data_IF_320191498887
#
_entry.id   IF_320191498887
#
_cell.length_a   1.000
_cell.length_b   1.000
_cell.length_c   1.000
_cell.angle_alpha   90.00
_cell.angle_beta   90.00
_cell.angle_gamma   90.00
#
_symmetry.space_group_name_H-M   'P 1'
#
loop_
_entity.id
_entity.type
_entity.pdbx_description
1 polymer ?
#
# COMPACT_ATOMS: atom_id res chain seq x y z
N UNK A 1 -3.74 -10.88 21.59
CA UNK A 1 -2.88 -10.12 21.24
C UNK A 1 -2.71 -8.96 21.36
N UNK A 2 -2.22 -8.16 21.52
CA UNK A 2 -2.44 -6.15 21.18
C UNK A 2 -1.39 -6.02 19.95
N UNK A 3 -2.36 -5.08 18.95
CA UNK A 3 -1.07 -4.26 18.31
C UNK A 3 -1.39 -2.74 17.70
N UNK A 4 -0.44 -2.40 17.18
CA UNK A 4 -0.31 -1.27 17.28
C UNK A 4 -0.59 -0.34 15.88
N UNK A 5 -1.45 0.06 15.41
CA UNK A 5 -2.20 0.99 14.25
C UNK A 5 -2.14 2.97 14.45
N UNK A 6 -2.33 3.71 13.51
CA UNK A 6 -2.06 4.66 12.72
C UNK A 6 -3.62 5.08 13.02
N UNK A 7 -4.22 6.16 13.54
CA UNK A 7 -5.43 6.21 12.98
C UNK A 7 -5.81 8.60 12.21
N UNK A 8 -6.88 8.49 11.76
CA UNK A 8 -6.84 9.58 11.78
C UNK A 8 -8.30 10.31 12.25
N UNK A 9 -8.21 11.31 13.05
CA UNK A 9 -9.04 11.52 14.12
C UNK A 9 -9.87 12.07 13.51
N UNK A 10 -9.44 13.28 12.87
CA UNK A 10 -10.13 14.76 12.13
C UNK A 10 -9.40 14.97 10.82
N UNK A 11 -10.17 15.52 10.47
CA UNK A 11 -8.87 16.37 9.23
C UNK A 11 -8.45 16.98 9.42
N UNK A 12 -6.94 17.17 8.61
CA UNK A 12 -6.33 18.59 8.47
C UNK A 12 -5.11 17.93 8.69
N UNK A 13 -4.18 18.66 9.93
CA UNK A 13 -2.51 18.52 9.73
C UNK A 13 -1.81 17.16 10.33
N UNK A 14 -0.66 17.42 10.35
CA UNK A 14 -0.41 15.94 10.87
C UNK A 14 -0.76 15.56 12.78
N UNK A 15 -1.33 16.90 13.19
CA UNK A 15 -1.58 16.43 14.13
C UNK A 15 -2.94 15.90 14.32
N UNK A 16 -3.70 15.37 13.05
CA UNK A 16 -4.63 14.78 13.52
C UNK A 16 -4.20 13.21 13.39
N UNK A 17 -3.24 12.64 13.68
CA UNK A 17 -2.35 11.27 13.44
C UNK A 17 -2.74 10.76 14.95
N UNK A 18 -3.12 9.60 15.38
CA UNK A 18 -2.88 9.07 16.60
C UNK A 18 -2.56 8.03 16.18
N UNK A 19 -1.59 7.35 17.38
CA UNK A 19 -0.81 6.02 17.41
C UNK A 19 -2.09 4.79 18.58
N UNK A 20 -2.64 4.27 18.46
CA UNK A 20 -3.75 3.41 19.24
C UNK A 20 -3.37 1.99 19.29
N UNK A 21 -3.65 1.30 20.46
CA UNK A 21 -3.18 0.16 20.76
C UNK A 21 -4.64 -0.78 20.44
N UNK A 22 -5.10 -1.69 20.37
CA UNK A 22 -6.24 -2.84 20.13
C UNK A 22 -5.72 -3.95 19.93
N UNK A 23 -7.21 -4.99 19.99
CA UNK A 23 -6.82 -6.33 19.63
C UNK A 23 -6.36 -7.01 18.46
N UNK A 24 -5.28 -7.60 18.09
CA UNK A 24 -4.62 -8.10 16.64
C UNK A 24 -6.01 -8.72 16.08
N UNK A 25 -6.19 -8.11 14.88
CA UNK A 25 -7.33 -8.53 14.17
C UNK A 25 -6.83 -10.34 13.39
N UNK A 26 -8.36 -10.88 13.80
CA UNK A 26 -8.46 -12.17 12.94
C UNK A 26 -9.28 -12.44 11.98
N UNK A 27 -8.53 -13.01 11.45
CA UNK A 27 -8.47 -13.10 9.03
C UNK A 27 -10.14 -14.00 9.58
N UNK A 28 -10.87 -13.52 8.71
CA UNK A 28 -12.30 -14.13 8.48
C UNK A 28 -11.87 -15.06 7.38
N UNK A 29 -12.75 -15.78 6.52
CA UNK A 29 -13.16 -16.74 5.38
C UNK A 29 -12.43 -15.87 4.71
N UNK A 30 -11.38 -16.23 3.84
CA UNK A 30 -11.20 -16.14 2.19
C UNK A 30 -10.19 -15.16 3.15
N UNK A 31 -9.91 -14.45 3.87
CA UNK A 31 -8.63 -13.32 4.61
C UNK A 31 -7.68 -14.06 4.82
N UNK A 32 -6.62 -13.26 4.87
CA UNK A 32 -5.05 -13.31 5.58
C UNK A 32 -4.54 -12.24 5.96
N UNK A 33 -4.15 -12.78 7.63
CA UNK A 33 -3.61 -12.09 8.30
C UNK A 33 -2.48 -11.27 7.81
N UNK A 34 -1.82 -10.49 7.86
CA UNK A 34 -0.18 -9.95 7.27
C UNK A 34 0.35 -8.79 8.22
N UNK A 35 1.81 -9.52 8.75
CA UNK A 35 2.58 -8.68 9.33
C UNK A 35 2.97 -7.79 8.85
N UNK A 36 2.56 -6.27 8.88
CA UNK A 36 3.22 -5.05 7.98
C UNK A 36 4.88 -5.53 8.23
N UNK A 37 5.64 -5.28 7.02
CA UNK A 37 7.12 -5.30 6.89
C UNK A 37 7.62 -3.56 6.81
N UNK A 38 6.93 -3.18 5.46
CA UNK A 38 7.26 -1.81 5.27
C UNK A 38 5.46 -1.62 4.51
N UNK A 39 5.14 -0.09 4.96
CA UNK A 39 3.97 1.01 4.10
C UNK A 39 4.35 2.08 3.28
N UNK A 40 4.57 2.04 2.77
CA UNK A 40 4.46 3.11 1.50
C UNK A 40 3.89 4.80 2.10
N UNK A 41 4.40 5.72 1.85
CA UNK A 41 4.14 7.25 2.24
C UNK A 41 3.73 7.73 1.35
N UNK A 42 2.47 8.49 0.60
CA UNK A 42 2.12 8.88 -0.78
C UNK A 42 1.46 10.01 -0.75
N UNK A 43 0.93 10.61 -1.62
CA UNK A 43 0.37 12.10 -1.46
C UNK A 43 -1.21 11.91 -1.70
N UNK A 44 -1.55 10.78 -1.84
CA UNK A 44 -3.28 10.22 -0.98
C UNK A 44 -3.22 9.98 0.07
N UNK A 45 -2.28 9.37 0.68
CA UNK A 45 -2.31 9.53 2.34
C UNK A 45 -2.46 10.96 2.52
N UNK A 46 -1.65 11.88 2.73
CA UNK A 46 -1.81 13.34 2.69
C UNK A 46 -3.37 13.80 2.53
N UNK A 47 -3.66 13.42 1.19
CA UNK A 47 -5.03 14.31 0.74
C UNK A 47 -6.18 13.10 1.48
N UNK A 48 -6.01 12.03 1.86
CA UNK A 48 -6.97 11.49 2.61
C UNK A 48 -7.48 12.13 3.99
N UNK A 49 -6.01 12.09 4.48
CA UNK A 49 -5.91 12.87 6.41
C UNK A 49 -6.59 14.15 5.96
N UNK A 50 -6.24 15.21 4.96
CA UNK A 50 -6.94 16.23 4.57
C UNK A 50 -8.16 16.56 4.42
N UNK A 51 -9.15 15.53 4.26
CA UNK A 51 -10.39 15.08 3.67
C UNK A 51 -10.52 15.45 2.25
N UNK A 52 -9.69 15.62 1.51
CA UNK A 52 -9.67 15.89 0.31
C UNK A 52 -9.40 14.80 -0.78
N UNK A 53 -9.16 13.71 -0.78
CA UNK A 53 -9.43 13.00 -1.48
C UNK A 53 -11.01 12.09 -1.81
N UNK A 54 -11.12 12.24 -2.84
CA UNK A 54 -12.45 11.56 -3.44
C UNK A 54 -12.79 10.14 -2.44
N UNK A 55 -11.76 9.16 -2.33
CA UNK A 55 -12.03 8.17 -1.74
C UNK A 55 -11.83 8.06 -0.26
N UNK A 56 -11.98 9.47 0.47
CA UNK A 56 -11.22 9.23 1.97
C UNK A 56 -12.48 8.53 2.52
N UNK A 57 -11.95 8.17 3.76
CA UNK A 57 -13.73 7.23 4.51
C UNK A 57 -13.69 8.06 4.98
N UNK A 58 -14.95 7.48 6.05
CA UNK A 58 -15.38 8.57 6.90
C UNK A 58 -14.38 8.05 8.41
N UNK A 59 -14.07 9.03 9.26
CA UNK A 59 -13.52 9.23 10.27
C UNK A 59 -13.88 8.27 11.98
N UNK A 60 -13.30 7.90 12.32
CA UNK A 60 -11.73 7.95 12.11
C UNK A 60 -11.35 6.23 11.07
N UNK A 61 -10.15 6.41 10.67
CA UNK A 61 -10.25 5.72 9.60
C UNK A 61 -7.71 5.87 10.10
N UNK A 62 -7.73 4.38 8.94
CA UNK A 62 -6.45 4.10 9.37
C UNK A 62 -5.89 4.30 7.61
N UNK A 63 -5.11 5.27 7.72
CA UNK A 63 -4.52 5.50 6.65
C UNK A 63 -3.26 4.12 5.79
N UNK A 64 -2.59 4.56 4.85
CA UNK A 64 -1.70 3.71 4.10
C UNK A 64 -1.96 2.71 2.83
N UNK A 65 -1.31 3.32 1.57
CA UNK A 65 -2.17 3.08 0.38
C UNK A 65 -1.78 1.67 0.13
N UNK A 66 -0.52 1.04 0.31
CA UNK A 66 0.47 0.25 -0.05
C UNK A 66 1.05 -0.01 1.28
N UNK A 67 1.30 -1.83 1.23
CA UNK A 67 2.00 -2.36 2.05
C UNK A 67 2.90 -3.27 1.32
N UNK A 68 3.89 -4.18 2.19
CA UNK A 68 4.69 -5.27 1.84
C UNK A 68 4.46 -5.79 3.47
N UNK A 69 4.33 -7.21 3.58
CA UNK A 69 4.39 -8.09 4.94
C UNK A 69 4.74 -9.78 4.65
N UNK A 70 4.39 -10.21 5.97
CA UNK A 70 4.48 -11.59 5.86
C UNK A 70 3.47 -11.74 6.05
N UNK A 71 2.92 -13.29 5.91
CA UNK A 71 1.70 -14.17 5.95
C UNK A 71 1.79 -14.65 7.22
N UNK A 72 0.63 -14.03 8.06
CA UNK A 72 1.09 -14.09 9.83
C UNK A 72 0.09 -15.43 10.08
N UNK A 73 -1.63 -14.90 9.94
CA UNK A 73 -2.43 -15.90 9.72
C UNK A 73 -3.14 -16.42 9.04
N UNK A 74 -3.51 -17.64 8.48
CA UNK A 74 -4.74 -17.76 7.46
C UNK A 74 -6.19 -17.69 7.77
N UNK A 75 -7.18 -17.21 7.19
CA UNK A 75 -8.61 -17.46 7.65
C UNK A 75 -9.15 -18.83 6.92
N UNK A 76 -10.29 -19.48 6.95
CA UNK A 76 -10.67 -20.20 6.60
C UNK A 76 -10.95 -20.52 4.81
N UNK A 77 -10.61 -21.48 4.03
CA UNK A 77 -10.73 -21.08 2.58
C UNK A 77 -9.70 -20.83 1.95
N UNK A 78 -9.02 -20.73 2.27
CA UNK A 78 -7.17 -20.39 1.83
C UNK A 78 -6.33 -21.46 0.99
N UNK A 79 -6.18 -20.78 0.26
CA UNK A 79 -5.26 -22.19 -1.03
C UNK A 79 -3.73 -21.14 -1.27
N UNK A 80 -3.03 -21.75 -1.57
CA UNK A 80 -1.58 -21.40 -2.83
C UNK A 80 -1.16 -20.49 -1.95
N UNK A 81 -1.19 -19.62 -0.34
CA UNK A 81 -0.26 -19.00 0.52
C UNK A 81 -0.02 -19.60 1.51
N UNK A 82 0.97 -19.49 1.84
CA UNK A 82 1.57 -20.04 3.03
C UNK A 82 2.12 -18.75 4.15
N UNK A 83 2.27 -19.44 5.50
CA UNK A 83 2.49 -18.86 6.75
C UNK A 83 4.21 -18.63 6.02
N UNK A 84 4.69 -16.94 6.37
CA UNK A 84 5.84 -17.31 6.28
C UNK A 84 6.03 -16.35 5.26
N UNK A 85 5.12 -16.44 3.88
CA UNK A 85 5.31 -16.05 2.24
C UNK A 85 5.67 -13.97 2.49
N UNK A 86 6.10 -13.78 2.30
CA UNK A 86 6.35 -12.63 1.69
C UNK A 86 4.79 -11.86 0.46
N UNK A 87 4.56 -11.00 0.71
CA UNK A 87 3.23 -10.89 -0.01
C UNK A 87 3.55 -8.80 0.24
N UNK A 88 2.86 -8.54 -0.88
CA UNK A 88 2.53 -7.26 -1.14
C UNK A 88 1.06 -7.01 -1.24
N UNK A 89 0.83 -5.85 -1.49
CA UNK A 89 -1.09 -5.24 -1.18
C UNK A 89 -1.67 -3.67 -1.63
N UNK A 90 -2.13 -3.45 -1.89
CA UNK A 90 -2.51 -2.15 -2.46
C UNK A 90 -3.91 -1.88 -1.92
N UNK A 91 -4.65 -2.02 -0.33
CA UNK A 91 -5.58 -1.94 -0.07
C UNK A 91 -6.49 -0.72 0.24
N UNK A 92 -5.71 0.45 -0.13
CA UNK A 92 -5.76 2.08 -0.02
C UNK A 92 -6.29 2.41 1.05
N UNK A 93 -6.29 1.72 1.91
CA UNK A 93 -6.52 2.34 3.49
C UNK A 93 -5.97 0.70 4.16
N UNK A 94 -5.64 1.19 5.43
CA UNK A 94 -5.25 0.44 5.99
C UNK A 94 -3.75 0.37 6.90
N UNK A 95 -2.97 0.41 5.75
CA UNK A 95 -1.58 -0.14 5.85
C UNK A 95 -0.49 -0.01 7.28
N UNK A 96 -1.10 1.16 7.60
CA UNK A 96 -0.18 2.23 8.80
C UNK A 96 -0.38 0.85 10.23
N UNK A 97 -0.53 0.52 10.25
CA UNK A 97 -0.61 -0.76 11.16
C UNK A 97 0.01 -2.17 11.41
N UNK A 98 0.54 -2.59 12.29
CA UNK A 98 1.39 -3.65 12.23
C UNK A 98 0.95 -5.12 12.14
N UNK A 99 -0.28 -5.35 11.88
CA UNK A 99 -0.72 -6.40 11.35
C UNK A 99 -2.36 -6.10 10.87
N UNK A 100 -2.73 -6.09 9.51
CA UNK A 100 -3.94 -5.96 8.80
C UNK A 100 -4.50 -7.17 8.26
N UNK A 101 -5.75 -8.02 8.07
CA UNK A 101 -6.33 -8.60 7.37
C UNK A 101 -6.98 -8.27 5.47
N UNK A 102 -6.75 -9.20 5.27
CA UNK A 102 -7.07 -9.04 3.34
C UNK A 102 -7.48 -10.12 2.94
N UNK A 103 -8.45 -10.11 1.96
CA UNK A 103 -8.55 -10.62 1.06
C UNK A 103 -7.38 -11.56 -0.05
N UNK A 104 -7.39 -12.72 0.20
CA UNK A 104 -6.22 -13.04 -0.77
C UNK A 104 -6.32 -12.72 -1.71
N UNK A 105 -7.13 -12.54 -2.53
CA UNK A 105 -7.47 -12.11 -3.76
C UNK A 105 -6.49 -10.36 -3.90
N UNK A 106 -6.00 -10.25 -2.88
CA UNK A 106 -5.60 -8.73 -3.23
C UNK A 106 -4.11 -8.68 -2.68
N UNK A 107 -3.31 -10.12 -2.67
CA UNK A 107 -1.94 -10.43 -2.02
C UNK A 107 -1.65 -10.78 -3.46
N UNK A 108 -0.18 -10.04 -3.26
CA UNK A 108 0.82 -10.47 -4.57
C UNK A 108 2.17 -10.72 -3.94
N UNK A 109 2.35 -11.83 -4.60
CA UNK A 109 3.59 -12.76 -4.05
C UNK A 109 4.79 -12.28 -4.12
N UNK A 110 6.02 -11.26 -3.38
CA UNK A 110 7.19 -10.43 -3.50
C UNK A 110 8.17 -11.85 -3.95
N UNK A 111 9.08 -11.58 -5.01
CA UNK A 111 10.02 -12.68 -4.77
C UNK A 111 11.28 -12.79 -3.90
N UNK A 112 11.60 -13.94 -3.68
CA UNK A 112 12.65 -13.44 -2.87
C UNK A 112 14.01 -13.17 -3.00
N UNK A 113 14.22 -12.52 -1.54
CA UNK A 113 15.31 -11.76 -1.98
C UNK A 113 15.24 -10.19 -2.01
N UNK A 114 13.86 -10.16 -2.72
CA UNK A 114 13.86 -7.99 -2.45
C UNK A 114 13.71 -7.59 -0.68
N UNK A 115 14.15 -6.30 -0.44
CA UNK A 115 13.81 -5.51 0.42
C UNK A 115 12.44 -5.55 0.84
N UNK A 116 11.98 -5.12 1.81
CA UNK A 116 10.34 -4.66 1.88
C UNK A 116 10.78 -3.70 1.56
N UNK A 117 11.28 -2.69 1.37
CA UNK A 117 11.07 -1.18 1.27
C UNK A 117 11.32 -1.02 -0.08
N UNK A 118 12.16 -1.73 -0.88
CA UNK A 118 12.27 -1.80 -2.03
C UNK A 118 10.88 -2.33 -3.06
N UNK A 119 10.07 -2.93 -2.37
CA UNK A 119 9.14 -3.65 -2.83
C UNK A 119 7.87 -3.06 -2.62
N UNK A 120 7.71 -2.68 -1.74
CA UNK A 120 6.72 -1.09 -1.52
C UNK A 120 6.94 -0.52 -2.30
N UNK A 121 7.65 0.08 -2.23
CA UNK A 121 8.08 1.00 -3.59
C UNK A 121 7.59 0.67 -5.37
N UNK A 122 7.71 -0.51 -5.20
CA UNK A 122 7.07 -0.68 -6.13
C UNK A 122 5.48 -1.02 -6.86
N UNK A 123 4.42 -0.73 -5.32
CA UNK A 123 3.50 -1.26 -5.17
C UNK A 123 2.62 0.23 -6.07
N UNK A 124 2.53 0.80 -5.13
CA UNK A 124 1.94 2.56 -5.64
C UNK A 124 2.47 3.24 -6.43
N UNK A 125 3.70 3.12 -6.63
CA UNK A 125 4.42 4.40 -7.11
C UNK A 125 4.59 3.84 -8.83
N UNK A 126 5.73 3.17 -8.48
CA UNK A 126 5.95 1.95 -10.16
C UNK A 126 5.01 2.05 -10.71
N UNK A 127 3.80 1.02 -10.23
CA UNK A 127 2.56 0.45 -10.92
C UNK A 127 1.91 1.85 -11.86
N UNK A 128 1.94 3.47 -10.75
CA UNK A 128 1.12 4.37 -11.31
C UNK A 128 2.21 4.64 -12.69
N UNK A 129 3.36 4.79 -12.20
CA UNK A 129 4.08 5.51 -13.84
C UNK A 129 3.83 4.13 -14.64
N UNK A 130 4.00 3.05 -14.30
CA UNK A 130 3.68 2.11 -15.50
C UNK A 130 2.36 2.30 -16.66
N UNK A 131 1.38 2.65 -15.44
CA UNK A 131 0.45 2.86 -15.99
C UNK A 131 -0.29 3.96 -17.30
N UNK A 132 0.20 4.61 -16.57
CA UNK A 132 0.13 6.48 -16.73
C UNK A 132 1.39 6.62 -18.46
N UNK A 133 2.80 5.64 -18.26
CA UNK A 133 3.13 5.42 -19.79
C UNK A 133 2.96 4.31 -21.15
N UNK A 134 2.14 3.55 -20.55
CA UNK A 134 1.87 2.26 -20.82
C UNK A 134 0.43 1.84 -21.57
N UNK A 135 -0.09 2.40 -20.09
CA UNK A 135 -1.69 2.02 -20.57
C UNK A 135 -2.76 3.67 -21.18
N UNK A 136 -2.12 4.39 -20.38
CA UNK A 136 -2.63 5.50 -21.03
C UNK A 136 -2.10 6.78 -22.34
N UNK A 137 -0.79 6.91 -21.82
CA UNK A 137 0.16 7.96 -23.04
C UNK A 137 0.70 6.92 -24.46
N UNK A 138 0.40 5.27 -23.56
CA UNK A 138 1.01 4.48 -24.48
C UNK A 138 2.38 5.03 -25.68
N UNK A 139 3.29 5.46 -24.84
CA UNK A 139 4.42 5.72 -25.19
C UNK A 139 5.42 4.07 -26.20
N UNK A 140 6.01 4.93 -27.22
CA UNK A 140 6.57 4.30 -27.91
C UNK A 140 8.04 4.19 -28.03
N UNK A 141 8.88 3.62 -28.34
CA UNK A 141 10.34 3.88 -28.54
C UNK A 141 10.43 5.11 -29.62
N UNK A 142 11.77 5.85 -29.07
CA UNK A 142 11.53 7.26 -30.45
C UNK A 142 10.64 7.97 -30.05
N UNK A 143 10.18 7.83 -29.25
CA UNK A 143 8.92 9.14 -28.51
C UNK A 143 9.49 10.18 -27.56
N UNK A 144 9.47 11.85 -26.88
CA UNK A 144 9.90 12.15 -26.47
C UNK A 144 8.60 12.40 -25.57
N UNK A 145 9.27 12.26 -24.13
CA UNK A 145 8.41 12.33 -23.22
C UNK A 145 9.06 13.47 -22.16
N UNK A 146 7.59 14.55 -21.81
CA UNK A 146 7.87 15.76 -20.71
C UNK A 146 7.27 14.88 -19.43
N UNK A 147 8.04 15.20 -18.17
CA UNK A 147 7.49 14.37 -16.99
C UNK A 147 7.71 15.92 -16.04
N UNK A 148 6.33 16.78 -15.94
CA UNK A 148 6.76 17.33 -14.65
C UNK A 148 7.20 16.74 -12.98
N UNK A 149 8.04 17.63 -12.26
CA UNK A 149 8.28 17.54 -11.09
C UNK A 149 9.18 15.91 -10.94
N UNK A 150 9.87 15.47 -11.90
CA UNK A 150 10.59 14.28 -11.94
C UNK A 150 11.42 14.09 -10.74
N UNK A 151 11.59 14.35 -9.10
CA UNK A 151 11.77 13.87 -8.56
C UNK A 151 10.52 13.84 -7.14
N UNK A 152 9.48 14.04 -7.59
CA UNK A 152 8.34 12.58 -6.93
C UNK A 152 8.44 11.24 -6.71
N UNK A 153 7.31 11.18 -6.04
CA UNK A 153 7.66 9.02 -6.08
C UNK A 153 7.02 8.47 -7.52
N UNK A 154 6.27 8.99 -7.66
CA UNK A 154 5.86 8.35 -8.85
C UNK A 154 6.24 9.08 -10.05
N UNK A 155 7.04 10.29 -10.48
CA UNK A 155 7.41 10.65 -11.67
C UNK A 155 8.91 10.33 -11.71
N UNK A 156 9.70 10.30 -10.14
CA UNK A 156 11.07 9.54 -10.60
C UNK A 156 10.76 7.95 -11.18
N UNK A 157 9.57 7.19 -10.86
CA UNK A 157 9.51 6.08 -11.09
C UNK A 157 9.26 5.92 -12.80
N UNK A 158 8.64 6.91 -13.31
CA UNK A 158 8.53 7.04 -14.71
C UNK A 158 10.16 6.97 -16.03
N UNK A 159 11.11 7.37 -15.16
CA UNK A 159 12.72 7.38 -15.77
C UNK A 159 12.73 5.31 -16.03
N UNK A 160 12.31 4.97 -14.81
CA UNK A 160 12.58 3.91 -14.59
C UNK A 160 11.87 2.85 -15.40
N UNK A 161 10.72 3.22 -15.70
CA UNK A 161 9.65 2.38 -16.44
C UNK A 161 9.79 2.66 -18.14
N UNK A 162 10.92 3.31 -18.65
CA UNK A 162 11.26 4.38 -19.70
C UNK A 162 12.67 2.87 -20.58
N UNK A 163 13.23 2.53 -19.27
CA UNK A 163 14.57 1.76 -19.66
C UNK A 163 14.39 0.42 -19.82
#
# INVERSE_FOLDING_TARGET
>A
MKHTRIIVTHYGGPDALRVVEEECPEPKDGEVRVRVLAAGVSLPDIMAREGVHPETPPLPFTPGWDLVGVVDRLGDGISGIEPGQIVAAMPIHGAYAEFVCLPQRELIPVPSGLDAAEAVSLVLNYITAYQMLHRSAKVRPGQRVLIHAGSGGTEAMDWAAML
#
